data_IF_556796649647
#
_entry.id   IF_556796649647
#
_cell.length_a   1.000
_cell.length_b   1.000
_cell.length_c   1.000
_cell.angle_alpha   90.00
_cell.angle_beta   90.00
_cell.angle_gamma   90.00
#
_symmetry.space_group_name_H-M   'P 1'
#
loop_
_entity.id
_entity.type
_entity.pdbx_description
1 polymer ?
#
# COMPACT_ATOMS: atom_id res chain seq x y z
N UNK A 1 -0.47 -9.41 8.84
CA UNK A 1 -0.40 -7.59 8.28
C UNK A 1 0.03 -6.61 9.46
N UNK A 2 -1.74 -6.14 9.93
CA UNK A 2 -0.93 -5.11 11.15
C UNK A 2 -0.33 -5.45 12.72
N UNK A 3 0.11 -6.74 12.94
CA UNK A 3 1.56 -6.59 13.40
C UNK A 3 2.62 -6.65 13.12
N UNK A 4 2.71 -7.20 11.71
CA UNK A 4 4.44 -6.37 11.45
C UNK A 4 4.66 -4.50 11.43
N UNK A 5 3.55 -4.43 10.72
CA UNK A 5 3.47 -2.70 10.52
C UNK A 5 3.54 -2.45 12.07
N UNK A 6 2.71 -2.55 12.81
CA UNK A 6 2.91 -2.05 14.31
C UNK A 6 4.20 -2.15 14.79
N UNK A 7 4.91 -2.98 14.70
CA UNK A 7 6.03 -3.50 15.25
C UNK A 7 7.30 -2.78 14.10
N UNK A 8 7.03 -2.46 13.13
CA UNK A 8 7.71 -1.33 12.05
C UNK A 8 7.49 0.12 12.76
N UNK A 9 6.89 0.14 13.40
CA UNK A 9 6.32 1.48 14.19
C UNK A 9 4.65 2.34 14.18
N UNK A 10 4.48 1.86 13.31
CA UNK A 10 2.43 2.58 12.94
C UNK A 10 1.85 1.76 14.25
N UNK A 11 0.59 2.80 14.48
CA UNK A 11 -0.78 2.36 15.01
C UNK A 11 -1.38 2.16 14.03
N UNK A 12 -1.91 0.71 14.16
CA UNK A 12 -2.98 0.31 13.52
C UNK A 12 -4.18 -0.51 14.21
N UNK A 13 -5.25 -0.61 13.73
CA UNK A 13 -6.55 -0.92 14.31
C UNK A 13 -6.44 -2.34 14.62
N UNK A 14 -6.98 -2.34 16.13
CA UNK A 14 -6.80 -3.89 16.37
C UNK A 14 -8.60 -4.08 16.27
N UNK A 15 -8.94 -4.82 15.41
CA UNK A 15 -10.08 -6.09 15.44
C UNK A 15 -10.62 -6.02 16.90
N UNK A 16 -11.59 -6.19 17.09
CA UNK A 16 -12.48 -6.53 18.62
C UNK A 16 -13.26 -7.44 18.35
N UNK A 17 -13.85 -7.51 17.21
CA UNK A 17 -15.17 -8.12 16.64
C UNK A 17 -15.11 -8.12 15.38
N UNK A 18 -15.94 -9.42 14.59
CA UNK A 18 -16.24 -9.16 13.17
C UNK A 18 -17.62 -10.44 13.27
N UNK A 19 -18.24 -10.40 12.42
CA UNK A 19 -19.74 -10.95 12.25
C UNK A 19 -20.87 -10.66 11.05
N UNK A 20 -22.02 -10.99 11.22
CA UNK A 20 -22.65 -10.62 10.23
C UNK A 20 -24.10 -10.19 11.17
N UNK A 21 -24.53 -8.78 10.43
CA UNK A 21 -25.66 -8.15 10.44
C UNK A 21 -26.40 -8.44 9.39
N UNK A 22 -27.71 -9.35 9.77
CA UNK A 22 -28.46 -9.63 8.45
C UNK A 22 -27.82 -10.04 7.16
N UNK A 23 -27.92 -9.36 6.25
CA UNK A 23 -26.97 -10.21 5.03
C UNK A 23 -25.25 -9.61 5.50
N UNK A 24 -25.36 -8.32 5.72
CA UNK A 24 -24.32 -7.49 5.79
C UNK A 24 -22.71 -7.80 6.96
N UNK A 25 -21.68 -8.26 6.50
CA UNK A 25 -20.76 -8.22 7.26
C UNK A 25 -20.25 -7.23 7.78
N UNK A 26 -19.79 -7.26 8.68
CA UNK A 26 -19.43 -6.17 10.11
C UNK A 26 -18.17 -7.21 10.54
N UNK A 27 -17.01 -5.22 10.72
CA UNK A 27 -16.58 -5.51 11.28
C UNK A 27 -16.24 -4.50 12.49
N UNK A 28 -15.34 -4.84 13.84
CA UNK A 28 -15.56 -3.97 14.47
C UNK A 28 -13.94 -3.91 15.11
N UNK A 29 -13.61 -2.85 14.58
CA UNK A 29 -12.03 -2.01 15.14
C UNK A 29 -11.72 -1.32 16.23
N UNK A 30 -10.20 -1.06 16.80
CA UNK A 30 -10.77 -0.08 17.88
C UNK A 30 -10.01 1.09 17.05
N UNK A 31 -10.50 2.48 17.72
CA UNK A 31 -9.79 3.65 17.14
C UNK A 31 -8.31 3.59 17.40
N UNK A 32 -8.19 4.25 16.09
CA UNK A 32 -6.30 4.97 15.84
C UNK A 32 -6.49 6.33 16.14
N UNK A 33 -6.19 7.09 17.17
CA UNK A 33 -6.05 8.11 17.40
C UNK A 33 -4.95 9.26 16.81
N UNK A 34 -5.62 10.57 16.07
CA UNK A 34 -5.11 11.44 15.09
C UNK A 34 -6.02 11.82 14.63
N UNK A 35 -5.34 13.22 13.81
CA UNK A 35 -5.92 13.57 12.52
C UNK A 35 -5.08 13.05 11.14
N UNK A 36 -6.54 12.94 10.07
CA UNK A 36 -6.43 12.29 8.70
C UNK A 36 -4.88 13.49 8.50
N UNK A 37 -3.66 13.21 7.77
CA UNK A 37 -2.44 14.02 6.85
C UNK A 37 -3.21 14.80 5.90
N UNK A 38 -4.51 14.04 4.93
CA UNK A 38 -4.58 15.01 3.93
C UNK A 38 -4.92 15.84 4.55
N UNK A 39 -6.01 16.42 5.63
CA UNK A 39 -6.53 17.25 6.59
C UNK A 39 -5.27 18.26 6.63
N UNK A 40 -4.14 17.82 7.75
CA UNK A 40 -3.05 18.49 8.09
C UNK A 40 -2.30 19.28 6.79
N UNK A 41 -2.29 18.46 5.81
CA UNK A 41 -1.63 18.95 4.59
C UNK A 41 -1.89 20.22 4.18
N UNK A 42 -3.57 20.38 3.96
CA UNK A 42 -4.46 21.00 2.89
C UNK A 42 -4.11 22.47 4.15
N UNK A 43 -3.98 22.30 5.81
CA UNK A 43 -4.14 23.34 5.90
C UNK A 43 -2.52 23.91 6.21
N UNK A 44 -1.64 22.86 5.79
CA UNK A 44 -0.32 23.81 6.25
C UNK A 44 0.63 22.71 5.31
N UNK A 45 0.81 23.27 4.08
CA UNK A 45 1.41 22.24 2.85
C UNK A 45 3.25 22.33 3.15
N UNK A 46 3.97 23.52 4.37
CA UNK A 46 4.99 23.27 4.54
C UNK A 46 5.30 21.75 5.20
N UNK A 47 4.64 21.12 5.75
CA UNK A 47 4.76 20.02 6.39
C UNK A 47 4.57 18.71 5.38
N UNK A 48 4.36 19.05 4.32
CA UNK A 48 4.65 18.13 3.66
C UNK A 48 5.96 16.80 3.44
N UNK A 49 7.36 17.56 3.05
CA UNK A 49 8.69 16.95 3.24
C UNK A 49 8.83 16.25 4.51
N UNK A 50 8.34 16.43 5.90
CA UNK A 50 8.49 15.90 7.00
C UNK A 50 7.52 15.05 7.12
N UNK A 51 6.63 14.72 6.80
CA UNK A 51 5.50 13.67 6.86
C UNK A 51 6.00 12.61 5.68
N UNK A 52 6.02 12.82 4.58
CA UNK A 52 6.27 12.10 3.55
C UNK A 52 8.01 11.63 4.06
N UNK A 53 8.96 11.74 4.56
CA UNK A 53 9.84 11.76 5.31
C UNK A 53 9.42 10.64 6.27
N UNK A 54 8.59 10.78 6.99
CA UNK A 54 8.29 10.02 7.92
C UNK A 54 7.61 8.76 7.57
N UNK A 55 6.90 8.44 6.29
CA UNK A 55 5.71 7.47 5.87
C UNK A 55 7.03 6.78 4.93
N UNK A 56 8.11 7.43 4.25
CA UNK A 56 8.98 6.53 4.14
C UNK A 56 9.48 5.83 4.66
N UNK A 57 10.25 6.58 5.62
CA UNK A 57 11.52 5.92 6.95
C UNK A 57 10.19 4.73 7.64
N UNK A 58 8.94 4.68 7.29
CA UNK A 58 8.45 3.53 8.27
C UNK A 58 7.82 2.32 7.39
N UNK A 59 7.52 2.64 5.55
CA UNK A 59 7.74 1.67 4.78
C UNK A 59 8.68 1.25 4.58
N UNK A 60 10.07 1.24 4.60
CA UNK A 60 11.04 1.10 4.26
C UNK A 60 11.22 0.12 5.22
N UNK A 61 11.24 0.34 6.75
CA UNK A 61 11.68 -0.90 7.85
C UNK A 61 10.37 -1.69 8.01
N UNK A 62 8.85 -1.73 7.13
CA UNK A 62 8.10 -2.39 7.40
C UNK A 62 8.50 -3.78 6.24
N UNK A 63 8.56 -2.75 5.15
CA UNK A 63 9.15 -3.53 4.15
C UNK A 63 10.17 -4.76 3.78
N UNK A 64 11.28 -4.02 5.12
CA UNK A 64 12.44 -4.57 5.52
C UNK A 64 12.05 -6.11 6.15
N UNK A 65 10.99 -5.89 6.96
CA UNK A 65 10.74 -7.14 7.88
C UNK A 65 9.73 -7.80 7.79
N UNK A 66 9.33 -7.50 6.49
CA UNK A 66 8.04 -8.48 5.37
C UNK A 66 9.00 -9.20 4.52
N UNK A 67 10.13 -8.25 4.20
CA UNK A 67 10.54 -9.17 3.08
C UNK A 67 11.05 -10.52 2.84
N UNK A 68 10.31 -11.26 1.24
CA UNK A 68 10.72 -12.35 1.07
C UNK A 68 10.84 -13.08 -0.45
N UNK A 69 11.86 -13.67 -0.65
CA UNK A 69 11.79 -14.05 -1.98
C UNK A 69 11.26 -14.61 -2.19
N UNK A 70 10.38 -14.85 -3.56
CA UNK A 70 9.61 -16.02 -4.27
C UNK A 70 9.33 -15.48 -5.44
N UNK A 71 9.34 -17.17 -5.95
CA UNK A 71 9.49 -17.26 -7.87
C UNK A 71 7.92 -16.51 -8.08
N UNK A 72 7.92 -15.90 -8.87
CA UNK A 72 6.13 -14.72 -8.96
C UNK A 72 6.16 -15.39 -9.99
N UNK A 73 4.53 -16.06 -10.68
CA UNK A 73 4.15 -16.68 -11.52
C UNK A 73 4.22 -15.63 -13.21
N UNK A 74 4.36 -15.87 -13.92
CA UNK A 74 4.27 -15.15 -14.81
C UNK A 74 2.73 -14.34 -15.20
N UNK A 75 1.68 -15.39 -15.16
CA UNK A 75 0.42 -14.94 -14.91
C UNK A 75 -0.01 -13.50 -14.00
N UNK A 76 0.56 -13.71 -12.48
CA UNK A 76 0.42 -12.29 -12.02
C UNK A 76 0.97 -11.33 -12.61
N UNK A 77 2.29 -11.09 -13.02
CA UNK A 77 2.61 -9.80 -13.36
C UNK A 77 2.00 -9.73 -15.03
N UNK A 78 0.81 -10.67 -15.87
CA UNK A 78 0.19 -10.39 -16.33
C UNK A 78 -1.24 -9.27 -15.97
N UNK A 79 -1.74 -10.00 -14.91
CA UNK A 79 -2.60 -9.66 -14.16
C UNK A 79 -2.49 -8.20 -13.55
N UNK A 80 -1.38 -8.47 -12.84
CA UNK A 80 -1.43 -7.02 -11.97
C UNK A 80 -0.42 -5.88 -12.65
N UNK A 81 -0.24 -5.94 -13.79
CA UNK A 81 0.82 -4.57 -14.06
C UNK A 81 0.17 -5.03 -15.72
N UNK A 82 0.05 -5.87 -16.52
CA UNK A 82 0.17 -5.81 -17.89
C UNK A 82 -1.52 -5.80 -18.66
N UNK A 83 -2.52 -6.28 -17.86
CA UNK A 83 -3.99 -5.84 -17.88
C UNK A 83 -4.38 -4.29 -17.32
N UNK A 84 -4.05 -4.21 -16.18
CA UNK A 84 -3.88 -2.73 -15.93
C UNK A 84 -3.97 -1.79 -16.80
N UNK A 85 -2.35 -1.92 -16.87
CA UNK A 85 -2.22 -1.08 -18.08
C UNK A 85 -2.69 -1.07 -19.54
N UNK A 86 -3.46 -2.33 -20.09
CA UNK A 86 -4.29 -2.25 -21.00
C UNK A 86 -5.59 -1.99 -20.63
N UNK A 87 -6.02 -1.55 -19.26
CA UNK A 87 -7.16 -1.24 -19.32
C UNK A 87 -7.41 0.54 -19.44
N UNK A 88 -6.15 0.82 -19.62
CA UNK A 88 -5.60 2.65 -19.66
C UNK A 88 -5.09 2.92 -20.79
N UNK A 89 -5.04 1.48 -21.78
CA UNK A 89 -4.23 2.07 -22.98
C UNK A 89 -4.14 3.26 -24.27
N UNK A 90 -6.12 2.73 -23.83
CA UNK A 90 -6.81 3.64 -25.08
C UNK A 90 -7.09 5.08 -24.55
N UNK A 91 -7.14 5.00 -23.17
CA UNK A 91 -6.99 6.95 -23.11
C UNK A 91 -5.69 7.32 -22.77
N UNK A 92 -4.55 6.69 -22.92
CA UNK A 92 -3.64 7.51 -22.44
C UNK A 92 -2.54 8.00 -23.57
N UNK A 93 -1.43 8.89 -24.33
CA UNK A 93 -1.08 9.11 -25.38
C UNK A 93 -0.12 8.46 -25.25
N UNK A 94 -0.25 7.35 -26.23
CA UNK A 94 0.99 5.82 -26.19
C UNK A 94 0.94 5.35 -25.56
N UNK A 95 -0.75 4.48 -25.28
CA UNK A 95 -0.54 3.87 -24.36
C UNK A 95 -0.47 2.36 -24.45
N UNK A 96 -0.73 2.13 -25.38
CA UNK A 96 -0.38 0.64 -26.60
C UNK A 96 1.27 0.60 -26.42
N UNK A 97 2.04 1.25 -26.40
CA UNK A 97 3.68 1.34 -26.57
C UNK A 97 4.16 1.06 -25.29
N UNK A 98 3.54 1.75 -24.08
CA UNK A 98 3.82 1.67 -22.71
C UNK A 98 3.52 0.31 -22.35
N UNK A 99 2.14 -0.05 -22.80
CA UNK A 99 1.60 -1.98 -22.49
C UNK A 99 2.79 -2.88 -23.22
N UNK A 100 2.92 -2.13 -24.09
CA UNK A 100 4.20 -3.71 -24.64
C UNK A 100 5.44 -3.37 -24.10
N UNK A 101 5.98 -2.29 -23.65
CA UNK A 101 7.21 -2.09 -23.13
C UNK A 101 6.96 -2.84 -21.67
N UNK A 102 5.43 -2.53 -20.65
CA UNK A 102 5.71 -3.28 -19.38
C UNK A 102 5.59 -4.63 -20.12
N UNK A 103 4.63 -5.45 -20.79
CA UNK A 103 4.95 -6.66 -20.94
C UNK A 103 6.26 -7.55 -21.22
N UNK A 104 7.15 -6.70 -22.13
CA UNK A 104 8.47 -7.06 -22.78
C UNK A 104 9.25 -6.75 -21.26
N UNK A 105 9.20 -6.42 -19.91
CA UNK A 105 9.59 -6.27 -18.79
C UNK A 105 9.00 -7.62 -17.50
N UNK A 106 7.91 -7.31 -18.08
CA UNK A 106 7.19 -8.81 -17.39
C UNK A 106 7.73 -10.23 -17.55
N UNK A 107 7.93 -9.99 -19.02
CA UNK A 107 8.91 -11.08 -19.47
C UNK A 107 10.26 -12.00 -19.35
N UNK A 108 10.61 -10.61 -18.82
CA UNK A 108 11.97 -10.91 -18.43
C UNK A 108 12.18 -11.24 -17.09
N UNK A 109 11.47 -10.85 -16.51
CA UNK A 109 11.41 -11.52 -15.05
C UNK A 109 10.76 -13.10 -15.04
N UNK A 110 9.92 -13.50 -16.01
CA UNK A 110 9.75 -14.98 -15.79
C UNK A 110 10.61 -15.83 -15.19
N UNK A 111 9.91 -16.67 -14.68
CA UNK A 111 10.81 -17.71 -13.46
C UNK A 111 11.90 -17.07 -12.60
N UNK A 112 12.17 -15.75 -12.06
CA UNK A 112 12.74 -14.81 -11.49
C UNK A 112 12.58 -15.32 -10.10
N UNK A 113 13.43 -15.38 -9.37
CA UNK A 113 12.76 -14.41 -7.79
C UNK A 113 12.99 -13.39 -7.47
N UNK A 114 12.22 -13.16 -6.84
CA UNK A 114 11.67 -11.30 -6.51
C UNK A 114 11.56 -11.26 -5.47
N UNK A 115 12.14 -10.09 -4.67
CA UNK A 115 11.56 -9.69 -3.20
C UNK A 115 10.16 -9.24 -3.53
N UNK A 116 9.25 -9.77 -2.15
CA UNK A 116 7.55 -9.10 -2.82
C UNK A 116 7.91 -9.08 -0.85
N UNK A 117 7.02 -7.92 -0.52
CA UNK A 117 6.87 -7.33 0.42
C UNK A 117 5.01 -7.04 0.82
N UNK A 118 5.39 -6.71 2.28
CA UNK A 118 3.53 -6.92 2.79
C UNK A 118 3.56 -5.07 1.93
N UNK A 119 1.99 -4.84 1.36
CA UNK A 119 1.78 -4.03 1.29
C UNK A 119 0.56 -3.44 1.83
N UNK A 120 0.39 -1.99 1.65
CA UNK A 120 -1.28 -1.84 2.44
C UNK A 120 -2.26 -1.80 0.62
N UNK A 121 -1.37 -1.49 0.07
CA UNK A 121 -2.49 -0.99 -1.57
C UNK A 121 -3.25 0.73 -2.01
N UNK A 122 -4.11 0.58 -0.52
CA UNK A 122 -4.42 1.77 -0.29
C UNK A 122 -3.82 3.33 0.33
N UNK A 123 -2.13 2.90 0.00
CA UNK A 123 -1.44 4.40 1.73
C UNK A 123 -1.68 5.46 1.14
N UNK A 124 -3.15 6.03 0.97
CA UNK A 124 -3.07 7.51 0.99
C UNK A 124 -2.97 8.13 1.84
N UNK A 125 -2.91 9.43 1.50
CA UNK A 125 -2.38 10.63 2.93
C UNK A 125 -4.28 10.97 3.58
N UNK A 126 -5.33 10.20 3.05
CA UNK A 126 -6.28 10.17 4.22
C UNK A 126 -6.58 8.58 4.95
N UNK A 127 -5.70 7.68 5.00
CA UNK A 127 -5.52 6.86 5.40
C UNK A 127 -4.21 6.50 6.30
N UNK A 128 -3.35 7.62 6.81
CA UNK A 128 -2.65 8.04 7.53
C UNK A 128 -3.01 9.20 8.48
N UNK A 129 -2.91 8.72 9.57
CA UNK A 129 -3.32 9.55 10.95
C UNK A 129 -1.87 9.94 11.62
N UNK A 130 -2.01 11.34 12.48
CA UNK A 130 -1.10 12.09 13.10
C UNK A 130 -1.67 12.41 14.27
N UNK A 131 -1.48 11.59 15.46
CA UNK A 131 -1.61 12.65 17.04
C UNK A 131 -0.99 13.71 17.28
N UNK A 132 -0.88 14.58 18.21
CA UNK A 132 -0.74 15.49 18.86
C UNK A 132 0.65 15.46 19.07
N UNK A 133 1.25 14.13 18.94
CA UNK A 133 2.67 13.79 19.41
C UNK A 133 3.45 13.50 18.26
N UNK A 134 2.88 13.81 17.02
CA UNK A 134 3.44 12.87 15.95
C UNK A 134 3.90 11.63 15.53
N UNK A 135 2.96 11.09 16.60
CA UNK A 135 2.57 9.48 16.24
C UNK A 135 1.87 9.09 15.27
N UNK A 136 2.32 8.56 14.47
CA UNK A 136 1.66 7.90 13.28
C UNK A 136 1.03 6.64 13.31
N UNK A 137 -0.42 6.37 12.75
CA UNK A 137 -1.60 5.87 12.49
C UNK A 137 -2.11 5.12 11.08
N UNK A 138 -2.03 3.95 10.50
CA UNK A 138 -2.07 3.82 9.63
C UNK A 138 -3.85 3.00 9.42
N UNK A 139 -4.76 3.47 8.45
CA UNK A 139 -6.07 2.91 8.30
C UNK A 139 -6.44 2.20 7.11
N UNK A 140 -7.67 1.74 7.36
CA UNK A 140 -7.84 1.14 5.80
C UNK A 140 -7.07 -0.01 5.52
N UNK A 141 -6.96 -1.42 6.07
CA UNK A 141 -6.50 -2.77 5.72
C UNK A 141 -6.85 -3.58 4.54
N UNK A 142 -8.24 -2.73 3.87
CA UNK A 142 -8.61 -4.04 3.03
C UNK A 142 -8.00 -4.68 2.40
N UNK A 143 -7.63 -3.58 1.76
CA UNK A 143 -7.24 -3.88 -0.01
C UNK A 143 -5.45 -4.64 0.35
N UNK A 144 -4.87 -4.49 1.54
CA UNK A 144 -3.21 -4.69 2.23
C UNK A 144 -3.05 -6.20 2.15
N UNK A 145 -1.99 -6.78 1.34
CA UNK A 145 -1.52 -8.02 0.97
C UNK A 145 -0.14 -8.39 1.80
N UNK A 146 0.06 -9.18 2.17
CA UNK A 146 1.38 -10.07 2.75
C UNK A 146 2.84 -10.16 1.73
N UNK A 147 2.51 -10.03 0.10
CA UNK A 147 3.33 -10.55 -0.87
C UNK A 147 3.35 -9.89 -1.90
N UNK A 148 2.89 -8.08 -2.00
CA UNK A 148 2.99 -7.24 -2.78
C UNK A 148 4.11 -7.45 -3.70
N UNK A 149 4.05 -6.52 -4.80
CA UNK A 149 4.97 -6.00 -5.49
C UNK A 149 5.97 -4.84 -4.66
N UNK A 150 6.81 -4.73 -4.38
CA UNK A 150 8.01 -3.89 -3.81
C UNK A 150 7.26 -1.85 -4.52
N UNK A 151 7.37 -1.14 -3.90
CA UNK A 151 7.18 0.20 -4.20
C UNK A 151 5.59 0.50 -4.44
N UNK A 152 4.71 -0.60 -4.46
CA UNK A 152 3.21 -0.28 -4.64
C UNK A 152 2.87 0.91 -3.48
N UNK A 153 3.12 0.69 -2.75
CA UNK A 153 2.56 1.91 -1.42
C UNK A 153 3.30 3.21 -1.56
N UNK A 154 4.42 3.31 -2.84
CA UNK A 154 5.06 4.70 -2.18
C UNK A 154 4.46 5.91 -3.50
N UNK A 155 3.53 5.42 -4.48
CA UNK A 155 3.08 6.44 -5.52
C UNK A 155 1.36 7.00 -4.60
N UNK A 156 1.40 7.02 -3.55
CA UNK A 156 0.46 7.39 -2.64
C UNK A 156 1.00 8.71 -1.61
N UNK A 157 1.76 7.73 -1.35
CA UNK A 157 2.74 8.69 -0.61
C UNK A 157 3.33 10.28 -0.90
#
# INVERSE_FOLDING_TARGET
MGVTARTAGVRVPRRLANGRLDRRSVVVESVVPGHPVADMLMRSPTSFVEVVTAIAAWLERWNVTTAATESVPRSRLDDEVVARAGDLASLLPGGTSYRSWLAGHCRALEGRDLPLVAVHNDLTMWNVVLDERGSMGVLDWGEAEERGLPLTDFFYA
#
